data_IF_601232716518
#
_entry.id   IF_601232716518
#
_cell.length_a   1.000
_cell.length_b   1.000
_cell.length_c   1.000
_cell.angle_alpha   90.00
_cell.angle_beta   90.00
_cell.angle_gamma   90.00
#
_symmetry.space_group_name_H-M   'P 1'
#
loop_
_entity.id
_entity.type
_entity.pdbx_description
1 polymer ?
#
# COMPACT_ATOMS: atom_id res chain seq x y z
N UNK A 1 -17.22 -5.83 9.68
CA UNK A 1 -16.39 -5.03 8.78
C UNK A 1 -15.66 -5.16 7.40
N UNK A 2 -15.73 -5.52 6.49
CA UNK A 2 -14.72 -5.61 5.37
C UNK A 2 -16.51 -5.07 4.42
N UNK A 3 -17.07 -6.23 4.18
CA UNK A 3 -18.24 -5.50 3.36
C UNK A 3 -19.11 -4.40 3.65
N UNK A 4 -19.05 -4.18 4.97
CA UNK A 4 -19.94 -2.72 5.27
C UNK A 4 -18.87 -2.06 4.59
N UNK A 5 -17.95 -2.31 5.13
CA UNK A 5 -16.88 -0.65 4.83
C UNK A 5 -16.78 -0.62 3.07
N UNK A 6 -17.02 -1.45 2.48
CA UNK A 6 -16.68 -1.55 0.46
C UNK A 6 -18.24 -1.37 0.55
N UNK A 7 -19.46 -0.99 1.03
CA UNK A 7 -20.66 -1.01 1.05
C UNK A 7 -21.27 0.22 1.42
N UNK A 8 -19.62 1.13 2.29
CA UNK A 8 -20.47 2.60 2.66
C UNK A 8 -19.15 3.53 1.87
N UNK A 9 -18.56 2.79 0.64
CA UNK A 9 -17.84 3.92 -0.69
C UNK A 9 -18.55 4.12 -1.66
N UNK A 10 -18.73 5.44 -1.46
CA UNK A 10 -19.42 6.63 -2.17
C UNK A 10 -18.64 6.69 -3.39
N UNK A 11 -19.20 7.17 -4.56
CA UNK A 11 -19.00 8.16 -5.52
C UNK A 11 -18.51 9.24 -5.26
N UNK A 12 -17.53 9.88 -5.84
CA UNK A 12 -16.96 11.77 -5.75
C UNK A 12 -18.58 12.26 -5.83
N UNK A 13 -18.53 13.54 -5.46
CA UNK A 13 -19.62 14.23 -5.61
C UNK A 13 -19.71 15.25 -6.98
N UNK A 14 -20.13 14.72 -7.47
CA UNK A 14 -20.17 15.40 -9.18
C UNK A 14 -20.78 17.02 -9.11
N UNK A 15 -21.85 17.65 -8.32
CA UNK A 15 -21.92 18.82 -8.18
C UNK A 15 -20.83 19.79 -7.72
N UNK A 16 -19.85 18.92 -6.67
CA UNK A 16 -18.96 19.53 -6.16
C UNK A 16 -17.70 20.11 -6.98
N UNK A 17 -17.20 18.80 -7.49
CA UNK A 17 -16.30 19.12 -8.52
C UNK A 17 -16.82 19.97 -10.08
N UNK A 18 -17.91 20.12 -10.07
CA UNK A 18 -18.11 20.87 -11.27
C UNK A 18 -18.06 22.44 -10.99
N UNK A 19 -18.79 22.68 -9.65
CA UNK A 19 -18.49 23.87 -8.91
C UNK A 19 -16.97 24.45 -8.53
N UNK A 20 -15.99 23.38 -8.82
CA UNK A 20 -14.57 23.50 -8.49
C UNK A 20 -14.36 23.81 -9.97
N UNK A 21 -14.60 23.02 -11.14
CA UNK A 21 -14.04 23.71 -12.09
C UNK A 21 -14.61 24.93 -12.77
N UNK A 22 -15.72 25.53 -12.89
CA UNK A 22 -16.29 26.71 -13.19
C UNK A 22 -15.46 27.90 -12.17
N UNK A 23 -15.18 27.35 -10.99
CA UNK A 23 -14.57 28.63 -10.23
C UNK A 23 -13.15 28.57 -10.43
N UNK A 24 -12.60 27.68 -10.99
CA UNK A 24 -11.14 27.99 -11.60
C UNK A 24 -11.01 28.47 -12.88
N UNK A 25 -12.29 28.54 -14.18
CA UNK A 25 -12.47 28.94 -15.51
C UNK A 25 -12.64 30.57 -14.71
N UNK A 26 -12.77 30.84 -13.74
CA UNK A 26 -13.15 32.46 -13.61
C UNK A 26 -12.17 33.05 -12.84
N UNK A 27 -11.08 31.98 -12.39
CA UNK A 27 -9.66 33.01 -11.97
C UNK A 27 -9.09 33.75 -12.62
N UNK A 28 -8.12 34.52 -12.62
CA UNK A 28 -7.49 35.35 -13.28
C UNK A 28 -6.28 34.58 -13.37
N UNK A 29 -6.53 33.77 -14.70
CA UNK A 29 -5.47 32.29 -15.44
C UNK A 29 -5.83 32.76 -16.48
N UNK A 30 -5.33 32.13 -17.65
CA UNK A 30 -5.68 31.10 -19.04
C UNK A 30 -6.44 30.34 -18.94
N UNK A 31 -7.75 29.63 -18.96
CA UNK A 31 -8.49 28.29 -18.92
C UNK A 31 -7.03 27.38 -19.32
N UNK A 32 -7.25 26.56 -18.00
CA UNK A 32 -6.34 25.00 -18.03
C UNK A 32 -4.63 25.41 -17.76
N UNK A 33 -4.52 26.63 -17.99
CA UNK A 33 -3.08 26.88 -17.34
C UNK A 33 -2.31 26.49 -15.88
N UNK A 34 -2.86 25.80 -15.12
CA UNK A 34 -2.49 25.15 -13.92
C UNK A 34 -2.33 23.63 -14.21
N UNK A 35 -2.80 22.93 -15.10
CA UNK A 35 -2.63 21.84 -15.74
C UNK A 35 -3.10 21.18 -14.41
N UNK A 36 -2.18 19.77 -14.39
CA UNK A 36 -2.74 19.04 -13.40
C UNK A 36 -3.27 19.32 -11.70
N UNK A 37 -3.00 21.04 -11.60
CA UNK A 37 -3.26 21.14 -9.68
C UNK A 37 -4.80 21.34 -10.51
N UNK A 38 -5.53 21.95 -11.45
CA UNK A 38 -6.82 22.08 -11.44
C UNK A 38 -7.72 20.94 -12.12
N UNK A 39 -6.72 19.92 -11.92
CA UNK A 39 -7.77 18.59 -11.93
C UNK A 39 -7.91 17.97 -10.51
N UNK A 40 -6.52 18.20 -9.77
CA UNK A 40 -6.52 17.56 -8.44
C UNK A 40 -7.43 18.30 -7.39
N UNK A 41 -7.83 19.89 -7.36
CA UNK A 41 -8.26 20.45 -6.96
C UNK A 41 -10.39 19.80 -7.44
N UNK A 42 -10.37 19.40 -8.59
CA UNK A 42 -11.85 19.39 -8.58
C UNK A 42 -12.13 17.94 -8.08
N UNK A 43 -10.84 17.17 -8.20
CA UNK A 43 -10.73 15.73 -7.21
C UNK A 43 -10.79 15.84 -6.04
N UNK A 44 -10.24 16.87 -5.35
CA UNK A 44 -10.92 17.22 -4.16
C UNK A 44 -11.82 17.65 -3.54
N UNK A 45 -12.47 18.67 -4.25
CA UNK A 45 -13.80 19.18 -3.88
C UNK A 45 -14.98 17.91 -4.33
N UNK A 46 -14.50 17.18 -5.35
CA UNK A 46 -15.74 15.69 -5.02
C UNK A 46 -15.69 15.05 -3.69
N UNK A 47 -14.67 14.69 -3.39
CA UNK A 47 -14.35 13.87 -2.34
C UNK A 47 -14.48 14.27 -1.15
N UNK A 48 -14.62 15.64 -1.14
CA UNK A 48 -15.35 16.50 -0.05
C UNK A 48 -16.40 16.75 0.14
N UNK A 49 -17.06 16.73 -1.08
CA UNK A 49 -18.39 17.04 -1.18
C UNK A 49 -18.99 18.71 -1.08
N UNK A 50 -17.71 19.38 -1.15
CA UNK A 50 -17.84 20.79 -1.24
C UNK A 50 -16.88 21.45 -1.71
N UNK A 51 -17.19 22.97 -2.32
CA UNK A 51 -16.22 23.82 -3.36
C UNK A 51 -16.13 24.89 -2.41
N UNK A 52 -14.99 26.10 -2.12
CA UNK A 52 -13.51 25.12 -2.69
C UNK A 52 -13.63 24.05 -1.49
N UNK A 53 -12.78 23.04 -1.87
CA UNK A 53 -12.18 21.67 -0.94
C UNK A 53 -11.64 22.46 0.27
N UNK A 54 -11.75 21.81 1.32
CA UNK A 54 -10.86 21.84 2.57
C UNK A 54 -9.52 21.14 2.31
N UNK A 55 -8.50 21.81 3.11
CA UNK A 55 -6.90 21.68 2.97
C UNK A 55 -7.10 20.49 2.98
N UNK A 56 -5.95 19.61 2.22
CA UNK A 56 -5.79 17.76 2.99
C UNK A 56 -4.53 17.80 4.00
N UNK A 57 -4.60 18.59 5.10
CA UNK A 57 -3.85 18.92 6.38
C UNK A 57 -4.76 18.33 7.63
N UNK A 58 -4.18 18.25 8.44
CA UNK A 58 -3.08 17.47 8.69
C UNK A 58 -3.07 16.32 8.52
N UNK A 59 -1.77 15.74 7.84
CA UNK A 59 -1.56 14.33 7.12
C UNK A 59 -1.00 13.55 8.02
N UNK A 60 -1.48 12.18 8.02
CA UNK A 60 -0.59 11.18 8.44
C UNK A 60 -0.20 9.91 7.37
N UNK A 61 1.09 9.33 7.54
CA UNK A 61 1.85 8.34 6.47
C UNK A 61 1.58 6.91 7.52
N UNK A 62 0.92 5.94 6.98
CA UNK A 62 0.75 4.84 7.77
C UNK A 62 1.55 3.94 6.76
N UNK A 63 2.78 3.44 7.48
CA UNK A 63 3.85 2.32 7.12
C UNK A 63 3.42 0.83 7.74
N UNK A 64 2.42 0.40 6.65
CA UNK A 64 2.63 -0.97 6.85
C UNK A 64 3.52 -1.84 6.65
N UNK A 65 4.21 -2.88 7.53
CA UNK A 65 5.34 -4.07 7.97
C UNK A 65 4.98 -5.24 7.83
N UNK A 66 5.72 -5.96 7.09
CA UNK A 66 5.26 -7.49 7.04
C UNK A 66 6.74 -8.03 6.56
N UNK A 67 7.16 -9.13 6.73
CA UNK A 67 8.51 -10.35 6.18
C UNK A 67 7.84 -11.60 4.90
N UNK A 68 8.15 -11.75 4.27
CA UNK A 68 7.11 -12.68 2.90
C UNK A 68 8.66 -14.02 3.58
N UNK A 69 8.05 -15.02 2.64
CA UNK A 69 8.69 -16.58 3.02
C UNK A 69 9.13 -16.53 1.79
N UNK A 70 9.03 -15.71 0.62
CA UNK A 70 9.71 -16.13 -0.74
C UNK A 70 11.10 -15.18 -0.84
N UNK A 71 11.86 -14.56 1.00
CA UNK A 71 13.08 -14.84 0.77
C UNK A 71 13.92 -15.93 0.66
N UNK A 72 13.19 -17.44 1.18
CA UNK A 72 13.83 -18.31 0.68
C UNK A 72 14.58 -18.63 -0.69
N UNK A 73 13.49 -18.14 -1.83
CA UNK A 73 14.00 -18.04 -3.21
C UNK A 73 14.97 -17.17 -3.47
N UNK A 74 15.72 -16.47 -2.67
CA UNK A 74 17.11 -15.79 -2.85
C UNK A 74 16.68 -14.64 -4.03
N UNK A 75 15.69 -14.15 -3.73
CA UNK A 75 15.03 -12.87 -4.89
C UNK A 75 15.33 -11.39 -4.39
N UNK A 76 16.61 -11.42 -3.20
CA UNK A 76 16.97 -10.07 -2.53
C UNK A 76 18.56 -10.63 -2.20
N UNK A 77 19.32 -9.73 -2.08
CA UNK A 77 20.60 -9.48 -1.55
C UNK A 77 20.91 -9.46 0.11
N UNK A 78 19.91 -9.09 0.13
CA UNK A 78 19.26 -8.48 1.68
C UNK A 78 19.03 -9.26 2.77
N UNK A 79 19.45 -9.62 3.84
CA UNK A 79 18.88 -10.28 4.82
C UNK A 79 17.97 -10.11 5.51
N UNK A 80 16.61 -11.14 5.87
CA UNK A 80 15.42 -10.85 6.45
C UNK A 80 15.25 -9.83 7.79
N UNK A 81 16.18 -9.94 8.99
CA UNK A 81 15.91 -9.07 10.11
C UNK A 81 16.29 -7.29 9.13
N UNK A 82 16.49 -6.99 7.75
CA UNK A 82 16.56 -5.46 8.09
C UNK A 82 15.05 -5.29 7.69
N UNK A 83 13.98 -6.42 7.65
CA UNK A 83 12.62 -5.91 7.87
C UNK A 83 12.46 -5.22 9.45
N UNK A 84 12.49 -5.85 10.90
CA UNK A 84 12.93 -5.42 11.83
C UNK A 84 13.62 -4.77 12.29
N UNK A 85 14.99 -4.21 11.46
CA UNK A 85 16.10 -3.10 11.69
C UNK A 85 15.27 -1.81 10.78
N UNK A 86 14.11 -2.02 10.01
CA UNK A 86 13.84 -0.18 9.37
C UNK A 86 12.70 -0.60 10.20
N UNK A 87 12.04 -1.34 10.48
CA UNK A 87 10.60 -0.98 11.50
C UNK A 87 10.83 -0.19 12.64
N UNK A 88 11.80 -0.69 13.69
CA UNK A 88 12.67 -0.04 14.39
C UNK A 88 13.03 1.25 14.16
N UNK A 89 13.94 1.36 13.11
CA UNK A 89 14.33 2.84 12.80
C UNK A 89 13.28 4.02 12.37
N UNK A 90 12.38 3.42 11.45
CA UNK A 90 10.86 4.23 11.51
C UNK A 90 10.36 4.80 12.77
N UNK A 91 10.41 3.66 13.33
CA UNK A 91 9.65 4.26 14.91
C UNK A 91 10.82 4.93 15.76
N UNK A 92 11.91 5.29 15.14
CA UNK A 92 12.47 5.88 16.21
C UNK A 92 12.88 7.66 15.15
N UNK A 93 11.82 7.39 14.20
CA UNK A 93 11.57 8.76 13.48
C UNK A 93 12.63 8.80 12.48
N UNK A 94 13.81 8.11 12.48
CA UNK A 94 15.43 7.61 11.51
C UNK A 94 15.50 7.06 9.90
N UNK A 95 13.89 7.19 9.79
CA UNK A 95 13.94 6.84 8.12
C UNK A 95 13.80 7.60 6.93
N UNK A 96 13.53 7.85 6.03
CA UNK A 96 13.79 8.93 4.85
C UNK A 96 12.59 9.23 4.83
N UNK A 97 11.13 8.69 4.91
CA UNK A 97 9.89 9.11 5.47
C UNK A 97 10.00 9.65 6.09
N UNK A 98 10.38 9.50 7.57
CA UNK A 98 10.19 10.97 8.96
C UNK A 98 11.19 11.75 8.39
N UNK A 99 11.69 12.19 7.40
CA UNK A 99 12.42 13.43 7.04
C UNK A 99 11.75 14.34 6.36
N UNK A 100 10.81 13.39 5.00
CA UNK A 100 9.57 14.20 4.26
C UNK A 100 8.35 14.38 5.32
N UNK A 101 8.13 13.77 6.14
CA UNK A 101 7.11 13.81 7.18
C UNK A 101 7.16 14.71 7.93
N UNK A 102 8.34 14.76 8.89
CA UNK A 102 8.56 15.96 9.37
C UNK A 102 8.75 17.21 8.65
N UNK A 103 8.87 17.69 7.81
CA UNK A 103 9.39 19.09 6.61
C UNK A 103 7.55 18.99 6.31
N UNK A 104 6.96 18.52 5.97
CA UNK A 104 5.35 18.69 5.76
C UNK A 104 4.07 19.02 7.33
N UNK A 105 5.07 18.47 7.89
CA UNK A 105 4.20 18.52 9.27
C UNK A 105 3.45 17.28 9.56
N UNK A 106 3.19 16.33 8.79
CA UNK A 106 2.32 14.85 8.72
C UNK A 106 3.14 13.62 9.86
N UNK A 107 2.23 13.41 10.79
CA UNK A 107 2.19 11.92 11.29
C UNK A 107 2.75 10.71 10.76
N UNK A 108 3.70 10.17 11.06
CA UNK A 108 4.31 8.81 10.98
C UNK A 108 3.82 8.01 11.61
N UNK A 109 2.98 6.58 11.81
CA UNK A 109 2.64 5.20 12.31
C UNK A 109 3.19 4.61 11.58
N UNK A 110 3.46 3.47 12.39
CA UNK A 110 4.62 2.18 11.48
C UNK A 110 3.32 0.94 12.58
N UNK A 111 3.15 0.19 10.85
CA UNK A 111 1.82 -0.79 12.00
C UNK A 111 2.78 -2.59 11.84
N UNK A 112 2.93 -3.05 12.52
CA UNK A 112 3.70 -4.53 12.94
C UNK A 112 2.18 -5.37 12.08
N UNK A 113 1.85 -5.70 10.83
CA UNK A 113 1.01 -6.32 10.22
C UNK A 113 1.26 -7.79 10.04
N UNK A 114 3.20 -8.49 10.10
CA UNK A 114 3.36 -9.38 9.54
C UNK A 114 4.82 -9.66 9.92
N UNK A 115 5.52 -8.67 10.56
CA UNK A 115 7.15 -8.66 10.87
C UNK A 115 7.39 -9.88 11.56
N UNK A 116 8.54 -10.82 10.87
CA UNK A 116 8.88 -12.21 11.11
C UNK A 116 9.60 -11.88 12.63
N UNK A 117 10.70 -11.14 13.16
CA UNK A 117 10.91 -10.73 14.17
C UNK A 117 9.97 -9.65 14.95
N UNK A 118 9.85 -9.87 16.06
CA UNK A 118 9.19 -9.40 17.01
C UNK A 118 10.27 -7.57 17.38
N UNK A 119 9.65 -6.51 17.08
CA UNK A 119 10.09 -5.14 17.19
C UNK A 119 9.36 -4.74 18.59
N UNK A 120 10.43 -4.46 19.50
CA UNK A 120 10.02 -3.48 20.81
C UNK A 120 9.12 -2.49 20.98
N UNK A 121 8.43 -2.14 21.79
CA UNK A 121 7.56 -1.26 21.88
C UNK A 121 7.82 0.42 21.98
N UNK A 122 7.22 0.72 20.54
CA UNK A 122 7.12 2.23 20.39
C UNK A 122 6.17 3.25 20.39
N UNK A 123 5.89 4.36 20.69
CA UNK A 123 4.68 5.27 20.56
C UNK A 123 4.06 5.22 19.38
N UNK A 124 4.51 5.19 18.14
CA UNK A 124 4.32 5.15 16.90
C UNK A 124 3.97 4.15 15.98
N UNK A 125 4.75 2.62 16.88
CA UNK A 125 4.42 0.91 16.55
C UNK A 125 3.10 0.75 16.98
N UNK A 126 1.95 0.19 16.15
CA UNK A 126 1.13 -0.44 16.10
C UNK A 126 1.21 -2.01 15.97
N UNK A 127 1.03 -2.50 17.35
CA UNK A 127 1.30 -4.34 17.16
C UNK A 127 -0.04 -4.46 16.73
N UNK A 128 -0.10 -5.27 15.51
CA UNK A 128 -2.05 -5.62 14.58
C UNK A 128 -1.45 -6.60 13.73
N UNK A 129 -0.13 -7.76 13.95
CA UNK A 129 0.52 -9.17 14.04
C UNK A 129 -0.71 -9.61 13.64
N UNK A 130 -0.93 -10.27 12.17
CA UNK A 130 -1.67 -11.39 11.86
C UNK A 130 -1.15 -12.32 12.00
N UNK A 131 0.53 -12.63 11.27
CA UNK A 131 0.80 -14.15 11.43
C UNK A 131 2.33 -13.32 11.20
N UNK A 132 3.48 -14.39 11.79
CA UNK A 132 5.28 -13.54 11.79
C UNK A 132 5.13 -14.28 10.09
N UNK A 133 5.34 -13.45 9.35
CA UNK A 133 5.85 -13.60 7.97
C UNK A 133 4.52 -14.35 7.40
N UNK A 134 4.89 -14.38 6.07
CA UNK A 134 3.67 -15.10 4.84
C UNK A 134 4.25 -16.02 4.55
N UNK A 135 3.94 -17.23 4.39
CA UNK A 135 4.81 -17.92 3.66
C UNK A 135 5.44 -18.18 2.25
N UNK A 136 6.36 -19.13 1.68
CA UNK A 136 6.65 -18.76 0.09
C UNK A 136 5.56 -18.96 -0.59
N UNK A 137 5.13 -17.77 -1.18
CA UNK A 137 4.42 -17.53 -2.67
C UNK A 137 5.05 -18.36 -3.63
N UNK A 138 6.26 -18.92 -3.77
CA UNK A 138 6.93 -19.66 -5.04
C UNK A 138 6.06 -21.12 -4.82
N UNK A 139 5.88 -21.39 -3.50
CA UNK A 139 5.52 -23.51 -3.62
C UNK A 139 4.51 -23.48 -3.34
N UNK A 140 3.40 -22.30 -2.97
CA UNK A 140 1.74 -22.27 -2.55
C UNK A 140 1.47 -20.91 -2.13
N UNK A 141 0.28 -21.18 -1.33
CA UNK A 141 -0.15 -19.95 -1.33
C UNK A 141 0.67 -18.56 0.46
N UNK A 142 0.35 -17.70 -0.03
CA UNK A 142 1.07 -16.65 1.04
C UNK A 142 1.08 -17.11 1.92
N UNK A 143 -0.67 -17.02 2.20
CA UNK A 143 -1.48 -16.73 3.34
C UNK A 143 -2.86 -17.55 2.86
N UNK A 144 -3.52 -17.65 4.24
CA UNK A 144 -4.97 -18.00 4.13
C UNK A 144 -6.11 -16.84 3.87
N UNK A 145 -7.24 -17.47 3.46
CA UNK A 145 -7.54 -15.81 3.21
C UNK A 145 -8.82 -15.19 4.37
N UNK A 146 -8.75 -15.79 5.57
CA UNK A 146 -8.80 -15.46 6.54
C UNK A 146 -8.01 -14.02 7.05
N UNK A 147 -6.46 -14.47 6.71
CA UNK A 147 -5.25 -14.06 7.10
C UNK A 147 -5.00 -12.59 6.32
N UNK A 148 -5.73 -12.89 4.64
CA UNK A 148 -5.57 -11.95 4.18
C UNK A 148 -6.47 -10.76 4.49
N UNK A 149 -8.00 -11.59 4.51
CA UNK A 149 -9.18 -10.74 5.37
C UNK A 149 -8.61 -9.77 6.21
N UNK A 150 -7.87 -10.28 7.23
CA UNK A 150 -7.53 -9.88 8.84
C UNK A 150 -6.76 -8.72 8.18
N UNK A 151 -5.67 -8.59 7.93
CA UNK A 151 -4.79 -7.89 7.05
C UNK A 151 -5.19 -6.65 6.35
N UNK A 152 -6.57 -6.97 5.34
CA UNK A 152 -7.03 -6.11 5.44
C UNK A 152 -7.83 -4.92 6.02
N UNK A 153 -8.57 -5.66 6.91
CA UNK A 153 -9.46 -5.35 7.76
C UNK A 153 -8.35 -4.28 9.04
N UNK A 154 -7.45 -4.41 9.38
CA UNK A 154 -6.32 -3.48 9.88
C UNK A 154 -5.94 -2.70 9.42
N UNK A 155 -5.35 -2.74 8.20
CA UNK A 155 -5.95 -1.26 7.37
C UNK A 155 -6.84 -0.44 7.10
N UNK A 156 -8.05 -1.11 7.32
CA UNK A 156 -9.39 -0.62 7.41
C UNK A 156 -9.17 0.61 8.92
N UNK A 157 -9.16 -0.52 10.32
CA UNK A 157 -8.75 0.39 11.33
C UNK A 157 -7.97 0.96 11.32
N UNK A 158 -7.06 1.19 11.45
CA UNK A 158 -5.51 1.82 11.69
C UNK A 158 -6.30 3.65 10.37
N UNK A 159 -7.06 3.11 9.15
CA UNK A 159 -7.11 4.37 8.63
C UNK A 159 -8.32 4.86 9.19
N UNK A 160 -9.52 4.18 9.83
CA UNK A 160 -10.77 4.64 10.13
C UNK A 160 -10.07 5.47 11.69
N UNK A 161 -9.27 4.69 12.34
CA UNK A 161 -8.93 5.42 13.41
C UNK A 161 -8.20 6.97 12.83
N UNK A 162 -6.70 7.14 11.53
CA UNK A 162 -6.33 8.19 12.11
C UNK A 162 -7.03 8.96 11.37
N UNK A 163 -8.32 8.98 10.33
CA UNK A 163 -8.96 9.67 9.69
C UNK A 163 -9.89 10.47 10.65
N UNK A 164 -9.83 10.45 12.12
CA UNK A 164 -10.61 11.30 13.14
C UNK A 164 -9.72 12.54 13.21
N UNK A 165 -8.75 12.54 12.91
CA UNK A 165 -7.48 13.63 13.15
C UNK A 165 -7.10 14.33 12.26
N UNK A 166 -6.50 13.16 11.05
CA UNK A 166 -5.92 13.64 9.40
C UNK A 166 -7.01 13.92 8.49
N UNK A 167 -7.24 15.30 7.32
CA UNK A 167 -7.12 14.82 6.18
C UNK A 167 -6.92 14.37 4.92
N UNK A 168 -5.75 14.03 5.25
CA UNK A 168 -4.95 13.26 4.46
C UNK A 168 -4.39 11.87 4.68
N UNK A 169 -4.69 10.67 3.83
CA UNK A 169 -3.81 9.73 4.59
C UNK A 169 -2.99 9.27 3.70
N UNK A 170 -1.86 8.81 4.09
CA UNK A 170 -0.88 8.49 2.81
C UNK A 170 -0.32 6.71 3.04
N UNK A 171 -0.50 6.01 2.05
CA UNK A 171 0.11 4.58 2.93
C UNK A 171 1.31 4.50 2.57
N UNK A 172 2.48 3.60 3.47
CA UNK A 172 3.72 3.04 2.59
C UNK A 172 3.70 1.64 3.03
N UNK A 173 4.53 1.10 2.63
CA UNK A 173 5.34 -0.50 2.89
C UNK A 173 6.39 -0.61 3.33
N UNK A 174 6.46 -1.61 4.18
CA UNK A 174 8.45 -2.37 4.33
C UNK A 174 8.35 -3.78 4.63
N UNK A 175 8.92 -4.44 3.47
CA UNK A 175 9.08 -5.53 3.69
C UNK A 175 9.88 -6.26 2.85
N UNK A 176 11.13 -6.84 3.55
CA UNK A 176 12.02 -7.52 2.33
C UNK A 176 11.58 -8.53 1.49
N UNK A 177 11.47 -8.46 0.40
CA UNK A 177 11.29 -8.67 -1.17
C UNK A 177 9.62 -8.23 -1.35
N UNK A 178 8.91 -7.99 -0.51
CA UNK A 178 7.39 -7.31 -0.80
C UNK A 178 7.53 -7.06 -2.78
N UNK A 179 8.32 -6.42 -2.85
CA UNK A 179 8.24 -6.34 -4.11
C UNK A 179 7.76 -7.49 -5.54
N UNK A 180 8.36 -8.51 -4.86
CA UNK A 180 8.00 -9.95 -5.67
C UNK A 180 6.78 -10.31 -5.44
N UNK A 181 5.99 -9.93 -4.46
CA UNK A 181 4.45 -10.36 -4.29
C UNK A 181 3.79 -9.33 -4.63
N UNK A 182 4.06 -8.02 -4.99
CA UNK A 182 3.69 -6.85 -5.36
C UNK A 182 3.75 -6.97 -7.24
N UNK A 183 4.60 -7.54 -8.09
CA UNK A 183 4.68 -8.23 -8.94
C UNK A 183 3.45 -8.96 -9.73
N UNK A 184 3.60 -10.44 -8.71
CA UNK A 184 2.85 -11.06 -8.28
C UNK A 184 1.35 -10.70 -8.71
N UNK A 185 0.78 -9.67 -7.96
CA UNK A 185 -0.61 -9.39 -8.07
C UNK A 185 -0.58 -8.44 -9.08
N UNK A 186 -0.06 -7.36 -9.57
CA UNK A 186 0.23 -6.34 -10.58
C UNK A 186 -0.08 -7.64 -11.97
N UNK A 187 0.54 -9.05 -11.96
CA UNK A 187 0.51 -9.44 -13.14
C UNK A 187 -1.08 -10.58 -12.92
N UNK A 188 -1.69 -10.57 -11.86
CA UNK A 188 -2.85 -11.18 -11.57
C UNK A 188 -3.60 -10.02 -11.62
N UNK A 189 -3.85 -8.96 -11.33
CA UNK A 189 -4.86 -8.03 -11.91
C UNK A 189 -4.93 -7.16 -13.45
N UNK A 190 -3.30 -7.42 -13.91
CA UNK A 190 -3.56 -6.84 -15.33
C UNK A 190 -3.43 -7.42 -16.38
N UNK A 191 -2.83 -9.01 -16.24
CA UNK A 191 -2.87 -9.63 -17.10
C UNK A 191 -0.98 -9.40 -17.59
N UNK A 192 -0.64 -8.44 -16.89
CA UNK A 192 0.77 -7.96 -17.62
C UNK A 192 2.18 -9.32 -17.62
N UNK A 193 3.15 -9.37 -18.33
CA UNK A 193 4.08 -10.70 -18.14
C UNK A 193 4.62 -10.45 -17.22
N UNK A 194 5.32 -11.28 -16.46
CA UNK A 194 6.08 -11.77 -14.79
C UNK A 194 7.27 -10.91 -15.85
N UNK A 195 7.99 -10.84 -17.00
CA UNK A 195 9.13 -9.95 -17.39
C UNK A 195 8.47 -8.60 -17.31
N UNK A 196 7.29 -7.95 -17.67
CA UNK A 196 7.42 -6.77 -17.85
C UNK A 196 6.83 -6.63 -16.26
N UNK A 197 6.04 -6.98 -15.34
CA UNK A 197 6.04 -6.51 -13.70
C UNK A 197 7.19 -6.78 -13.15
N UNK A 198 8.29 -7.49 -13.34
CA UNK A 198 9.43 -7.91 -12.18
C UNK A 198 9.99 -6.49 -12.22
N UNK A 199 10.20 -5.64 -11.21
CA UNK A 199 11.92 -5.15 -11.48
C UNK A 199 12.82 -5.51 -10.77
N UNK A 200 13.56 -4.49 -10.56
CA UNK A 200 15.13 -5.03 -10.38
C UNK A 200 14.74 -4.39 -7.94
N UNK A 201 13.96 -4.29 -7.97
CA UNK A 201 13.53 -3.22 -6.44
C UNK A 201 14.47 -2.60 -5.98
N UNK A 202 15.50 -3.28 -4.93
CA UNK A 202 16.92 -2.66 -4.51
C UNK A 202 17.75 -2.38 -5.15
N UNK A 203 17.56 -2.46 -6.42
CA UNK A 203 18.84 -2.66 -7.43
C UNK A 203 19.83 -4.28 -7.56
N UNK A 204 18.88 -5.01 -7.95
CA UNK A 204 19.53 -6.21 -7.82
C UNK A 204 20.12 -6.47 -9.10
N UNK A 205 20.75 -7.65 -9.20
CA UNK A 205 21.59 -7.98 -10.83
C UNK A 205 20.71 -9.07 -11.56
N UNK A 206 21.29 -8.76 -12.66
CA UNK A 206 20.32 -10.09 -13.82
C UNK A 206 20.15 -11.13 -13.28
N UNK A 207 20.96 -11.73 -12.86
CA UNK A 207 20.51 -13.67 -12.55
C UNK A 207 19.62 -13.09 -10.82
N UNK A 208 19.70 -12.07 -10.43
CA UNK A 208 18.79 -12.32 -9.21
C UNK A 208 17.32 -11.37 -9.94
N UNK A 209 17.40 -10.96 -10.77
CA UNK A 209 16.47 -10.47 -11.55
C UNK A 209 15.34 -11.48 -12.47
N UNK A 210 16.16 -12.56 -13.41
CA UNK A 210 15.69 -13.72 -13.97
C UNK A 210 14.88 -14.65 -12.74
N UNK A 211 15.64 -14.56 -11.66
CA UNK A 211 14.86 -15.47 -10.25
C UNK A 211 13.81 -14.91 -10.09
N UNK A 212 13.76 -13.92 -9.75
CA UNK A 212 12.48 -12.99 -9.43
C UNK A 212 11.45 -13.47 -10.83
N UNK A 213 11.81 -13.40 -11.78
CA UNK A 213 10.92 -13.30 -12.79
C UNK A 213 10.36 -14.65 -12.89
N UNK A 214 11.24 -15.93 -12.36
CA UNK A 214 10.83 -17.25 -12.45
C UNK A 214 10.08 -17.33 -11.28
N UNK A 215 10.10 -16.82 -10.09
CA UNK A 215 9.16 -17.13 -9.11
C UNK A 215 8.03 -16.39 -9.32
N UNK A 216 7.82 -15.21 -9.49
CA UNK A 216 6.66 -14.66 -10.17
C UNK A 216 5.79 -15.16 -11.24
N UNK A 217 6.23 -15.96 -12.28
CA UNK A 217 5.89 -16.95 -13.19
C UNK A 217 4.86 -17.89 -12.53
N UNK A 218 5.82 -18.52 -11.60
CA UNK A 218 5.38 -20.08 -11.06
C UNK A 218 4.18 -19.80 -9.82
N UNK A 219 4.44 -18.90 -9.08
CA UNK A 219 3.13 -18.03 -8.24
C UNK A 219 1.99 -17.59 -8.99
N UNK A 220 1.96 -16.65 -9.71
CA UNK A 220 0.64 -16.25 -10.64
C UNK A 220 -0.36 -17.11 -11.43
N UNK A 221 0.40 -18.08 -11.87
CA UNK A 221 0.01 -18.73 -12.69
C UNK A 221 -1.15 -19.87 -11.46
N UNK A 222 -1.34 -19.40 -10.21
CA UNK A 222 -2.42 -20.05 -9.59
C UNK A 222 -2.63 -19.28 -8.98
N UNK A 223 -3.06 -18.17 -9.81
CA UNK A 223 -3.78 -17.04 -9.89
C UNK A 223 -5.29 -16.75 -11.10
N UNK A 224 -6.03 -17.06 -10.85
CA UNK A 224 -6.99 -16.65 -12.32
C UNK A 224 -6.71 -15.42 -12.47
N UNK A 225 -6.53 -15.23 -13.60
CA UNK A 225 -6.09 -13.70 -14.94
C UNK A 225 -7.37 -12.92 -14.76
N UNK A 226 -6.96 -11.38 -14.05
CA UNK A 226 -8.01 -10.33 -13.72
C UNK A 226 -9.09 -10.60 -12.27
N UNK A 227 -8.39 -10.87 -11.17
CA UNK A 227 -9.94 -10.95 -10.50
C UNK A 227 -10.83 -9.33 -10.55
N UNK A 228 -11.67 -9.98 -10.27
CA UNK A 228 -13.34 -9.28 -10.74
C UNK A 228 -14.66 -9.02 -9.34
N UNK A 229 -14.17 -9.79 -8.49
CA UNK A 229 -15.06 -9.41 -7.61
C UNK A 229 -14.27 -9.24 -5.87
N UNK A 230 -14.91 -8.81 -4.66
CA UNK A 230 -14.04 -8.99 -3.56
C UNK A 230 -13.41 -9.79 -3.17
N UNK A 231 -13.92 -11.09 -3.40
CA UNK A 231 -13.61 -12.48 -2.92
C UNK A 231 -12.34 -13.21 -3.70
N UNK A 232 -12.11 -12.89 -5.39
CA UNK A 232 -11.61 -13.03 -5.84
C UNK A 232 -9.60 -11.98 -5.44
N UNK A 233 -10.14 -10.95 -5.52
CA UNK A 233 -9.03 -9.86 -4.95
C UNK A 233 -8.45 -10.63 -3.53
N UNK A 234 -9.55 -10.95 -2.56
CA UNK A 234 -8.84 -11.59 -1.38
C UNK A 234 -7.81 -12.75 -1.39
N UNK A 235 -8.90 -13.63 -2.72
CA UNK A 235 -7.69 -15.44 -2.69
C UNK A 235 -7.03 -14.74 -3.56
N UNK A 236 -6.91 -13.68 -4.85
CA UNK A 236 -5.34 -13.63 -4.97
C UNK A 236 -4.48 -12.77 -4.02
N UNK A 237 -4.64 -12.27 -2.85
CA UNK A 237 -4.12 -11.63 -1.86
C UNK A 237 -3.39 -12.40 -1.24
N UNK A 238 -4.30 -13.55 -0.80
CA UNK A 238 -3.80 -14.57 0.23
C UNK A 238 -3.38 -15.53 -0.93
N UNK A 239 -3.04 -15.49 -2.10
CA UNK A 239 -2.49 -16.51 -2.97
C UNK A 239 -0.56 -15.96 -3.05
N UNK A 240 -0.69 -14.88 -3.12
CA UNK A 240 0.44 -14.68 -4.26
C UNK A 240 0.89 -12.92 -3.23
N UNK A 241 0.35 -12.23 -2.77
CA UNK A 241 -0.10 -11.17 -1.68
C UNK A 241 1.42 -11.15 -0.74
N UNK A 242 1.19 -10.12 0.24
CA UNK A 242 1.50 -9.39 1.77
C UNK A 242 1.04 -9.24 2.68
N UNK A 243 1.10 -9.24 3.95
CA UNK A 243 0.28 -8.69 4.96
C UNK A 243 0.56 -7.26 5.10
N UNK A 244 0.67 -6.62 4.33
CA UNK A 244 1.22 -5.10 4.51
C UNK A 244 0.71 -4.61 3.26
#
# INVERSE_FOLDING_TARGET
MLGEVIAAVRPRDAAAERAARERLDRMTKPPGSLGVLEDVAAQLAGTAGECPAPLPTPAAVAVFAGDHGVHAQGVTPWPQEVTAQMVANLAAGGAVVNAFAAQLGADVVVVDVGVATPVGPAANLLERNVRRGTADLAVGPAMTTDEARRAVEVGIEVATALAADHRCLVTGDMGITNTTASAALVCAFTGASPADATGRGTGVDDPTLARKVEVVTRAVARVPARPATPEQALAALAEVGGLE
#
